data_IF_098739221362
#
_entry.id   IF_098739221362
#
_cell.length_a   1.000
_cell.length_b   1.000
_cell.length_c   1.000
_cell.angle_alpha   90.00
_cell.angle_beta   90.00
_cell.angle_gamma   90.00
#
_symmetry.space_group_name_H-M   'P 1'
#
loop_
_entity.id
_entity.type
_entity.pdbx_description
1 polymer ?
#
# COMPACT_ATOMS: atom_id res chain seq x y z
N UNK A 1 -26.69 -49.57 -46.95
CA UNK A 1 -26.02 -48.95 -47.88
C UNK A 1 -26.20 -47.31 -47.52
N UNK A 2 -25.94 -46.44 -47.57
CA UNK A 2 -25.91 -44.61 -47.14
C UNK A 2 -26.36 -44.73 -45.97
N UNK A 3 -24.88 -44.27 -44.85
CA UNK A 3 -23.60 -43.20 -45.12
C UNK A 3 -23.73 -42.34 -44.37
N UNK A 4 -23.57 -42.20 -42.94
CA UNK A 4 -23.15 -41.14 -42.06
C UNK A 4 -21.88 -40.11 -42.17
N UNK A 5 -22.61 -38.52 -42.42
CA UNK A 5 -21.14 -37.98 -42.61
C UNK A 5 -20.43 -37.75 -41.93
N UNK A 6 -19.17 -37.64 -42.32
CA UNK A 6 -17.86 -37.53 -41.32
C UNK A 6 -17.84 -36.46 -41.07
N UNK A 7 -18.33 -36.07 -39.27
CA UNK A 7 -16.91 -35.19 -38.76
C UNK A 7 -15.71 -35.41 -38.64
N UNK A 8 -15.19 -34.70 -40.14
CA UNK A 8 -13.37 -34.83 -40.01
C UNK A 8 -12.95 -34.18 -38.97
N UNK A 9 -12.32 -35.33 -38.29
CA UNK A 9 -11.51 -34.79 -36.82
C UNK A 9 -10.57 -33.74 -37.62
N UNK A 10 -10.30 -32.93 -36.98
CA UNK A 10 -9.58 -31.23 -37.00
C UNK A 10 -8.73 -31.11 -36.18
N UNK A 11 -8.47 -32.18 -35.08
CA UNK A 11 -7.55 -32.51 -33.96
C UNK A 11 -5.82 -32.53 -34.21
N UNK A 12 -5.84 -32.99 -35.01
CA UNK A 12 -4.40 -33.15 -35.40
C UNK A 12 -3.42 -32.69 -35.70
N UNK A 13 -3.18 -31.51 -35.92
CA UNK A 13 -2.55 -30.18 -36.95
C UNK A 13 -2.39 -28.69 -36.60
N UNK A 14 -2.86 -28.58 -35.14
CA UNK A 14 -2.32 -27.39 -34.54
C UNK A 14 -1.53 -26.99 -33.55
N UNK A 15 -1.18 -28.39 -32.68
CA UNK A 15 -0.05 -28.79 -31.69
C UNK A 15 0.96 -27.74 -31.96
N UNK A 16 2.12 -27.46 -33.27
CA UNK A 16 2.89 -26.68 -33.11
C UNK A 16 2.95 -25.69 -33.04
N UNK A 17 2.05 -24.92 -33.58
CA UNK A 17 1.61 -23.06 -33.21
C UNK A 17 1.57 -22.58 -32.27
N UNK A 18 0.89 -23.28 -31.56
CA UNK A 18 0.14 -23.19 -30.03
C UNK A 18 1.84 -22.92 -29.04
N UNK A 19 2.45 -23.91 -29.55
CA UNK A 19 3.26 -24.06 -28.42
C UNK A 19 4.59 -22.62 -28.90
N UNK A 20 4.37 -21.70 -29.87
CA UNK A 20 5.31 -20.51 -30.08
C UNK A 20 4.90 -19.01 -29.40
N UNK A 21 3.22 -19.58 -29.49
CA UNK A 21 2.85 -17.97 -28.64
C UNK A 21 2.53 -18.04 -26.96
N UNK A 22 3.39 -19.22 -26.53
CA UNK A 22 3.13 -19.65 -25.14
C UNK A 22 4.59 -19.92 -24.42
N UNK A 23 5.69 -19.70 -25.63
CA UNK A 23 7.12 -19.90 -25.34
C UNK A 23 7.68 -18.37 -25.55
N UNK A 24 6.69 -17.22 -25.05
CA UNK A 24 7.27 -15.66 -25.12
C UNK A 24 6.66 -15.50 -23.97
N UNK A 25 6.42 -15.68 -22.76
CA UNK A 25 5.53 -14.80 -21.77
C UNK A 25 6.17 -15.43 -20.34
N UNK A 26 6.63 -13.79 -19.59
CA UNK A 26 7.36 -14.38 -18.30
C UNK A 26 7.10 -15.44 -17.19
N UNK A 27 7.81 -16.10 -16.79
CA UNK A 27 7.84 -16.91 -15.60
C UNK A 27 6.94 -16.53 -14.99
N UNK A 28 5.62 -17.05 -14.28
CA UNK A 28 4.78 -16.40 -13.43
C UNK A 28 4.36 -17.89 -13.04
N UNK A 29 3.88 -17.47 -11.11
CA UNK A 29 2.69 -19.31 -10.98
C UNK A 29 1.89 -18.91 -11.67
N UNK A 30 1.27 -19.81 -12.42
CA UNK A 30 -0.05 -20.00 -12.91
C UNK A 30 -0.79 -20.63 -11.65
N UNK A 31 -2.06 -20.55 -11.47
CA UNK A 31 -2.98 -21.25 -10.75
C UNK A 31 -2.51 -22.60 -10.92
N UNK A 32 -2.76 -23.69 -9.91
CA UNK A 32 -2.06 -24.94 -10.25
C UNK A 32 -3.33 -25.89 -11.28
N UNK A 33 -4.68 -25.62 -10.65
CA UNK A 33 -5.79 -25.85 -11.41
C UNK A 33 -6.28 -25.21 -12.46
N UNK A 34 -5.48 -25.18 -13.47
CA UNK A 34 -5.86 -24.67 -14.66
C UNK A 34 -7.49 -25.63 -15.13
N UNK A 35 -8.99 -24.60 -15.47
CA UNK A 35 -9.95 -25.21 -16.03
C UNK A 35 -9.60 -25.90 -17.29
N UNK A 36 -10.41 -26.94 -17.49
CA UNK A 36 -10.58 -27.41 -19.04
C UNK A 36 -10.65 -26.57 -20.09
N UNK A 37 -9.79 -26.07 -21.60
CA UNK A 37 -10.03 -25.59 -22.04
C UNK A 37 -11.32 -25.68 -22.89
N UNK A 38 -12.18 -24.47 -24.01
CA UNK A 38 -11.96 -23.39 -23.42
C UNK A 38 -12.81 -23.08 -22.39
N UNK A 39 -12.33 -21.96 -22.00
CA UNK A 39 -12.70 -21.28 -20.08
C UNK A 39 -13.58 -20.27 -20.09
N UNK A 40 -14.46 -20.27 -19.80
CA UNK A 40 -16.04 -19.55 -19.82
C UNK A 40 -15.62 -18.29 -19.17
N UNK A 41 -15.82 -16.96 -19.70
CA UNK A 41 -15.78 -15.52 -18.88
C UNK A 41 -16.41 -15.84 -17.36
N UNK A 42 -17.29 -16.46 -17.14
CA UNK A 42 -17.69 -16.47 -15.67
C UNK A 42 -16.35 -17.72 -14.97
N UNK A 43 -16.18 -18.54 -15.51
CA UNK A 43 -15.05 -19.37 -14.77
C UNK A 43 -13.85 -18.32 -14.96
N UNK A 44 -13.42 -17.55 -15.71
CA UNK A 44 -12.39 -17.11 -15.78
C UNK A 44 -12.21 -15.69 -14.53
N UNK A 45 -13.56 -15.23 -14.70
CA UNK A 45 -13.46 -14.08 -13.52
C UNK A 45 -13.70 -14.87 -12.25
N UNK A 46 -14.36 -16.10 -11.88
CA UNK A 46 -13.99 -16.42 -10.55
C UNK A 46 -12.72 -17.00 -10.07
N UNK A 47 -11.80 -17.42 -11.24
CA UNK A 47 -10.43 -17.80 -11.25
C UNK A 47 -9.84 -16.75 -10.65
N UNK A 48 -9.90 -15.72 -11.20
CA UNK A 48 -8.88 -14.54 -10.86
C UNK A 48 -9.47 -13.83 -9.70
N UNK A 49 -10.79 -13.84 -9.55
CA UNK A 49 -11.41 -12.97 -8.57
C UNK A 49 -11.75 -11.32 -9.19
N UNK A 50 -12.27 -11.76 -10.36
CA UNK A 50 -12.54 -10.15 -11.06
C UNK A 50 -14.07 -10.02 -11.58
N UNK A 51 -14.23 -9.14 -11.80
CA UNK A 51 -15.64 -9.06 -12.34
C UNK A 51 -15.72 -9.00 -14.43
N UNK A 52 -16.77 -9.56 -14.44
CA UNK A 52 -17.25 -9.62 -15.97
C UNK A 52 -16.49 -8.16 -16.66
N UNK A 53 -17.12 -7.45 -15.83
CA UNK A 53 -17.01 -5.81 -16.55
C UNK A 53 -15.39 -5.69 -16.35
N UNK A 54 -14.82 -5.86 -15.55
CA UNK A 54 -13.32 -6.15 -15.66
C UNK A 54 -12.56 -6.98 -17.06
N UNK A 55 -12.92 -8.08 -17.13
CA UNK A 55 -12.85 -8.78 -18.39
C UNK A 55 -12.91 -8.16 -19.95
N UNK A 56 -14.70 -7.58 -19.56
CA UNK A 56 -14.56 -6.65 -20.81
C UNK A 56 -13.45 -5.26 -20.98
N UNK A 57 -13.30 -4.88 -19.96
CA UNK A 57 -12.41 -3.32 -19.69
C UNK A 57 -11.25 -4.14 -20.51
N UNK A 58 -10.27 -4.99 -20.15
CA UNK A 58 -8.94 -5.85 -20.47
C UNK A 58 -9.13 -6.21 -22.11
N UNK A 59 -10.48 -6.61 -22.50
CA UNK A 59 -10.75 -6.16 -23.78
C UNK A 59 -10.76 -5.65 -24.77
N UNK A 60 -11.10 -4.30 -24.59
CA UNK A 60 -11.03 -3.03 -25.08
C UNK A 60 -9.77 -2.63 -24.67
N UNK A 61 -8.70 -3.16 -24.22
CA UNK A 61 -7.84 -2.13 -23.51
C UNK A 61 -6.84 -3.43 -24.41
N UNK A 62 -7.22 -4.31 -25.53
CA UNK A 62 -6.41 -5.31 -26.09
C UNK A 62 -5.33 -6.11 -25.26
N UNK A 63 -5.32 -6.50 -23.89
CA UNK A 63 -5.20 -7.21 -23.05
C UNK A 63 -5.39 -8.88 -22.71
N UNK A 64 -6.51 -8.83 -23.25
CA UNK A 64 -7.38 -10.06 -23.51
C UNK A 64 -7.98 -10.11 -24.71
N UNK A 65 -8.02 -11.49 -25.20
CA UNK A 65 -8.72 -11.61 -26.73
C UNK A 65 -9.51 -12.89 -26.53
N UNK A 66 -10.81 -12.27 -26.30
CA UNK A 66 -12.38 -13.41 -26.28
C UNK A 66 -12.07 -14.00 -27.24
N UNK A 67 -12.66 -15.28 -27.42
CA UNK A 67 -13.07 -16.12 -28.67
C UNK A 67 -14.82 -16.32 -28.62
N UNK A 68 -15.38 -16.37 -29.40
CA UNK A 68 -17.28 -16.96 -29.28
C UNK A 68 -17.12 -18.08 -29.46
N UNK A 69 -18.20 -18.96 -28.82
CA UNK A 69 -18.38 -20.25 -29.06
C UNK A 69 -20.11 -20.20 -28.99
N UNK A 70 -20.97 -19.69 -30.28
CA UNK A 70 -22.09 -19.43 -30.08
C UNK A 70 -22.42 -17.94 -29.65
N UNK A 71 -23.17 -17.71 -28.82
CA UNK A 71 -23.49 -16.93 -28.14
C UNK A 71 -22.35 -16.68 -26.87
N UNK A 72 -21.33 -17.52 -26.49
CA UNK A 72 -20.86 -17.24 -25.07
C UNK A 72 -19.24 -16.91 -25.22
N UNK A 73 -18.54 -16.14 -24.80
CA UNK A 73 -17.56 -15.72 -24.65
C UNK A 73 -16.21 -16.83 -24.15
N UNK A 74 -15.66 -17.31 -24.83
CA UNK A 74 -14.27 -18.26 -23.74
C UNK A 74 -13.01 -17.17 -24.32
N UNK A 75 -12.45 -18.12 -23.66
CA UNK A 75 -10.69 -17.80 -22.93
C UNK A 75 -10.21 -19.00 -23.59
N UNK A 76 -8.73 -18.90 -24.21
CA UNK A 76 -7.87 -19.88 -24.21
C UNK A 76 -6.70 -19.65 -23.08
N UNK A 77 -5.86 -20.89 -23.21
CA UNK A 77 -4.71 -21.21 -22.72
C UNK A 77 -4.12 -19.90 -22.54
N UNK A 78 -3.64 -18.76 -23.30
CA UNK A 78 -2.90 -17.70 -23.39
C UNK A 78 -3.41 -16.82 -23.26
N UNK A 79 -4.87 -16.49 -23.11
CA UNK A 79 -5.34 -15.47 -22.36
C UNK A 79 -5.32 -15.33 -20.74
N UNK A 80 -5.38 -17.19 -20.20
CA UNK A 80 -5.08 -17.15 -18.93
C UNK A 80 -3.81 -17.10 -19.12
N UNK A 81 -2.61 -17.20 -19.18
CA UNK A 81 -2.04 -16.35 -18.50
C UNK A 81 -1.38 -14.94 -18.87
N UNK A 82 -1.98 -13.93 -19.47
CA UNK A 82 -2.28 -13.13 -19.83
C UNK A 82 -2.63 -12.64 -18.61
N UNK A 83 -3.72 -13.43 -18.15
CA UNK A 83 -4.97 -12.46 -17.22
C UNK A 83 -4.00 -12.93 -15.91
N UNK A 84 -3.46 -13.47 -16.04
CA UNK A 84 -2.50 -14.10 -14.81
C UNK A 84 -1.38 -12.95 -14.15
N UNK A 85 -0.51 -12.57 -15.45
CA UNK A 85 0.37 -11.44 -15.51
C UNK A 85 -0.31 -10.48 -15.14
N UNK A 86 -1.74 -9.74 -15.76
CA UNK A 86 -2.19 -8.74 -15.35
C UNK A 86 -2.77 -8.91 -14.18
N UNK A 87 -3.10 -9.53 -13.61
CA UNK A 87 -3.65 -9.57 -11.64
C UNK A 87 -2.68 -9.52 -10.89
N UNK A 88 -1.08 -10.60 -11.63
CA UNK A 88 -0.21 -10.11 -10.15
C UNK A 88 0.14 -8.39 -10.63
N UNK A 89 0.07 -7.88 -11.58
CA UNK A 89 0.51 -6.53 -12.13
C UNK A 89 -0.32 -5.69 -11.41
N UNK A 90 -1.37 -5.90 -11.65
CA UNK A 90 -2.55 -5.27 -10.43
C UNK A 90 -2.33 -5.16 -9.04
N UNK A 91 -1.88 -6.45 -8.46
CA UNK A 91 -2.04 -6.95 -7.16
C UNK A 91 -1.10 -5.85 -6.43
N UNK A 92 -0.01 -5.61 -7.26
CA UNK A 92 0.88 -4.76 -6.64
C UNK A 92 0.83 -3.39 -6.99
N UNK A 93 -0.16 -2.90 -7.44
CA UNK A 93 -0.72 -1.40 -7.98
C UNK A 93 -0.31 -0.89 -8.67
N UNK A 94 -0.05 -1.67 -9.64
CA UNK A 94 0.87 -1.17 -11.32
C UNK A 94 -0.33 -0.20 -12.14
N UNK A 95 -0.21 0.88 -12.54
CA UNK A 95 -0.85 1.23 -13.47
C UNK A 95 -1.70 0.74 -14.79
N UNK A 96 -3.08 0.56 -15.47
CA UNK A 96 -3.00 -0.24 -16.57
C UNK A 96 -2.48 0.02 -17.60
N UNK A 97 -1.69 1.04 -17.77
CA UNK A 97 -1.20 1.84 -18.91
C UNK A 97 0.31 1.45 -18.99
N UNK A 98 0.94 0.99 -17.71
CA UNK A 98 2.33 0.82 -17.24
C UNK A 98 1.85 -0.81 -17.73
N UNK A 99 1.00 -1.54 -17.47
CA UNK A 99 0.69 -2.99 -18.21
C UNK A 99 0.52 -3.44 -19.56
N UNK A 100 -0.02 -2.31 -20.73
CA UNK A 100 0.08 -2.29 -21.42
C UNK A 100 0.88 -1.94 -22.22
N UNK A 101 2.33 -0.89 -21.93
CA UNK A 101 3.08 -0.80 -22.51
C UNK A 101 4.19 -1.98 -21.97
N UNK A 102 3.99 -2.73 -21.10
CA UNK A 102 4.72 -3.81 -21.03
C UNK A 102 4.34 -5.16 -21.79
N UNK A 103 2.78 -5.32 -21.87
CA UNK A 103 2.61 -6.32 -23.39
C UNK A 103 2.79 -5.87 -24.79
N UNK A 104 3.19 -4.50 -24.39
CA UNK A 104 3.67 -3.83 -26.24
C UNK A 104 4.98 -4.85 -26.15
N UNK A 105 5.99 -3.98 -25.25
CA UNK A 105 7.52 -4.14 -25.30
C UNK A 105 7.49 -6.17 -25.36
N UNK A 106 6.80 -6.89 -25.00
CA UNK A 106 6.46 -8.37 -24.84
C UNK A 106 5.77 -8.84 -26.07
N UNK A 107 4.96 -8.22 -26.72
CA UNK A 107 4.96 -8.93 -27.89
C UNK A 107 5.84 -8.55 -28.98
N UNK A 108 6.92 -7.77 -28.87
CA UNK A 108 8.33 -7.89 -29.85
C UNK A 108 9.63 -8.61 -29.43
N UNK A 109 9.47 -9.40 -28.21
CA UNK A 109 10.78 -10.19 -27.78
C UNK A 109 10.27 -11.60 -28.40
N UNK A 110 11.45 -12.29 -28.56
CA UNK A 110 11.82 -13.68 -29.42
C UNK A 110 12.05 -15.00 -28.28
N UNK A 111 12.62 -14.45 -27.19
CA UNK A 111 12.68 -15.25 -25.90
C UNK A 111 12.28 -14.92 -24.92
N UNK A 112 12.14 -15.78 -24.16
CA UNK A 112 11.57 -16.38 -22.35
C UNK A 112 12.42 -15.40 -21.88
N UNK A 113 13.55 -15.06 -22.06
CA UNK A 113 14.60 -15.12 -20.69
C UNK A 113 14.67 -13.44 -21.33
N UNK A 114 14.42 -12.18 -22.31
CA UNK A 114 13.91 -11.19 -22.63
C UNK A 114 12.31 -10.91 -21.99
N UNK A 115 11.81 -11.82 -21.98
CA UNK A 115 10.16 -11.42 -21.38
C UNK A 115 10.33 -11.19 -19.87
N UNK A 116 11.63 -12.41 -19.10
CA UNK A 116 11.48 -12.30 -17.99
C UNK A 116 11.86 -11.14 -17.24
N UNK A 117 13.29 -10.62 -18.13
CA UNK A 117 14.18 -9.36 -18.05
C UNK A 117 13.10 -8.12 -18.36
N UNK A 118 12.52 -7.91 -19.14
CA UNK A 118 11.31 -6.65 -19.29
C UNK A 118 10.41 -7.12 -17.90
N UNK A 119 10.06 -8.06 -17.61
CA UNK A 119 9.07 -7.91 -16.85
C UNK A 119 9.94 -7.76 -15.35
N UNK A 120 10.75 -8.00 -14.91
CA UNK A 120 11.85 -7.42 -14.13
C UNK A 120 12.21 -6.28 -13.99
N UNK A 121 12.45 -5.61 -15.02
CA UNK A 121 12.79 -4.18 -15.36
C UNK A 121 11.25 -3.47 -14.78
N UNK A 122 9.88 -3.55 -14.98
CA UNK A 122 8.74 -3.23 -15.33
C UNK A 122 8.66 -3.36 -13.43
N UNK A 123 8.82 -4.57 -12.69
CA UNK A 123 9.00 -4.68 -11.32
C UNK A 123 9.67 -3.79 -10.61
N UNK A 124 11.45 -3.96 -10.93
CA UNK A 124 12.15 -2.66 -10.23
C UNK A 124 11.68 -1.03 -10.64
N UNK A 125 11.24 -1.02 -11.98
CA UNK A 125 10.41 0.59 -12.00
C UNK A 125 9.31 0.96 -10.88
N UNK A 126 8.44 -0.25 -11.02
CA UNK A 126 7.62 -0.23 -9.88
C UNK A 126 7.82 0.05 -8.46
N UNK A 127 8.78 -0.94 -7.91
CA UNK A 127 9.41 -0.91 -6.59
C UNK A 127 10.17 0.60 -6.46
N UNK A 128 10.66 1.53 -7.04
CA UNK A 128 11.38 2.56 -6.93
C UNK A 128 10.24 3.36 -6.65
N UNK A 129 8.86 3.85 -7.59
CA UNK A 129 7.94 4.86 -7.47
C UNK A 129 7.45 4.27 -5.99
N UNK A 130 6.87 3.09 -5.84
CA UNK A 130 6.25 2.93 -4.22
C UNK A 130 7.47 3.55 -2.97
N UNK A 131 8.62 3.72 -3.11
CA UNK A 131 9.93 3.80 -2.28
C UNK A 131 9.38 5.48 -2.39
N UNK A 132 9.75 6.39 -3.52
CA UNK A 132 9.48 7.39 -3.73
C UNK A 132 8.46 7.57 -3.39
N UNK A 133 7.17 7.28 -3.76
CA UNK A 133 5.75 7.59 -3.43
C UNK A 133 5.53 7.37 -1.45
N UNK A 134 6.12 6.58 -0.63
CA UNK A 134 6.12 6.19 0.29
C UNK A 134 6.96 7.81 1.00
N UNK A 135 8.37 8.17 0.62
CA UNK A 135 8.93 8.92 1.14
C UNK A 135 7.99 10.82 0.99
N UNK A 136 7.31 10.53 -0.02
CA UNK A 136 6.50 11.97 -0.71
C UNK A 136 5.25 11.80 0.75
N UNK A 137 4.70 10.61 0.92
CA UNK A 137 3.70 10.43 2.40
C UNK A 137 3.99 10.81 3.07
N UNK A 138 5.07 10.21 3.51
CA UNK A 138 5.86 10.73 4.81
C UNK A 138 5.91 11.93 5.21
N UNK A 139 6.75 12.69 4.09
CA UNK A 139 6.41 13.98 4.16
C UNK A 139 5.38 15.06 4.16
N UNK A 140 4.53 14.70 3.48
CA UNK A 140 2.86 15.01 3.64
C UNK A 140 1.86 15.26 4.42
N UNK A 141 2.22 14.01 5.50
CA UNK A 141 2.00 13.52 6.75
C UNK A 141 2.40 14.36 8.05
N UNK A 142 4.13 14.58 7.94
CA UNK A 142 4.89 16.09 8.58
C UNK A 142 3.69 17.12 8.49
N UNK A 143 3.95 17.71 7.04
CA UNK A 143 3.08 19.06 6.73
C UNK A 143 1.51 18.95 7.15
N UNK A 144 1.00 17.95 7.26
CA UNK A 144 -0.20 18.26 8.13
C UNK A 144 -0.10 18.26 9.14
N UNK A 145 0.52 17.66 9.96
CA UNK A 145 0.82 17.29 11.52
C UNK A 145 1.26 18.78 11.67
N UNK A 146 2.34 19.46 11.10
CA UNK A 146 2.57 21.01 11.09
C UNK A 146 1.40 21.88 11.27
N UNK A 147 0.62 21.26 10.48
CA UNK A 147 -1.09 22.36 9.75
C UNK A 147 -1.74 21.93 11.40
N UNK A 148 -2.05 20.83 11.61
CA UNK A 148 -2.92 20.91 12.43
C UNK A 148 -2.83 21.28 14.13
N UNK A 149 -1.49 21.28 14.22
CA UNK A 149 -0.30 22.15 15.36
C UNK A 149 -0.59 22.99 15.51
N UNK A 150 -0.57 24.61 14.36
CA UNK A 150 -0.55 26.02 14.28
C UNK A 150 -2.46 26.30 13.89
N UNK A 151 -3.22 25.09 14.12
CA UNK A 151 -5.05 25.64 14.47
C UNK A 151 -4.95 25.56 15.97
N UNK A 152 -4.38 24.60 16.60
CA UNK A 152 -4.46 24.98 17.79
C UNK A 152 -3.64 26.47 18.76
N UNK A 153 -2.61 26.59 17.84
CA UNK A 153 -2.33 28.03 17.96
C UNK A 153 -2.83 29.13 18.00
N UNK A 154 -4.01 29.19 16.66
CA UNK A 154 -4.61 30.45 15.86
C UNK A 154 -5.78 30.55 16.61
N UNK A 155 -6.70 29.92 18.01
CA UNK A 155 -7.54 30.44 18.83
C UNK A 155 -7.28 31.60 20.18
N UNK A 156 -5.78 31.50 20.24
CA UNK A 156 -5.51 32.47 20.44
C UNK A 156 -4.65 34.00 20.17
N UNK A 157 -5.08 34.64 19.26
CA UNK A 157 -4.43 35.96 18.81
C UNK A 157 -5.50 36.57 17.73
N UNK A 158 -6.60 37.55 19.26
CA UNK A 158 -6.33 38.88 19.65
C UNK A 158 -7.20 39.28 20.85
N UNK A 159 -6.00 40.13 21.68
CA UNK A 159 -6.01 41.28 22.94
C UNK A 159 -5.66 40.03 23.99
N UNK A 160 -4.96 41.16 25.02
CA UNK A 160 -3.40 41.41 24.94
C UNK A 160 -2.34 41.18 26.47
N UNK A 161 -1.61 41.47 26.61
CA UNK A 161 -0.59 41.60 27.68
C UNK A 161 -1.38 40.49 28.81
N UNK A 162 -1.60 39.42 29.28
CA UNK A 162 -2.18 39.35 30.66
C UNK A 162 -1.44 37.87 30.73
N UNK A 163 -0.12 37.98 31.62
CA UNK A 163 0.21 36.41 32.36
C UNK A 163 -0.73 35.48 33.13
N UNK A 164 -1.20 34.52 31.68
CA UNK A 164 -2.14 33.49 32.36
C UNK A 164 -0.60 32.93 33.06
N UNK A 165 -0.07 32.67 34.06
CA UNK A 165 1.37 31.55 34.48
C UNK A 165 0.28 30.24 33.96
N UNK A 166 1.10 28.95 33.90
CA UNK A 166 0.37 27.79 33.83
C UNK A 166 0.48 27.26 35.37
N UNK A 167 -0.76 27.42 35.82
CA UNK A 167 -1.27 27.26 37.03
C UNK A 167 -0.91 25.68 37.54
N UNK A 168 0.62 25.17 37.63
CA UNK A 168 1.11 23.97 38.48
C UNK A 168 1.21 24.28 39.63
N UNK A 169 0.66 23.02 40.18
CA UNK A 169 0.55 22.72 41.90
C UNK A 169 2.13 23.35 42.43
N UNK A 170 2.55 23.20 43.21
CA UNK A 170 3.88 22.88 43.99
C UNK A 170 4.68 21.15 43.92
N UNK A 171 3.10 20.51 43.57
CA UNK A 171 3.69 19.04 43.27
C UNK A 171 3.82 18.40 41.69
N UNK A 172 3.45 19.48 41.23
CA UNK A 172 3.45 19.72 39.82
C UNK A 172 4.95 19.98 38.91
N UNK A 173 5.17 21.37 40.11
CA UNK A 173 6.49 22.21 39.53
C UNK A 173 7.28 21.10 40.13
N UNK A 174 7.08 20.56 41.58
CA UNK A 174 8.54 19.74 41.96
C UNK A 174 8.31 18.64 40.79
N UNK A 175 7.88 17.60 40.64
CA UNK A 175 7.89 16.80 39.50
C UNK A 175 8.44 17.06 38.51
N UNK A 176 8.18 18.54 37.79
CA UNK A 176 8.16 18.47 36.59
C UNK A 176 9.83 19.34 36.69
N UNK A 177 10.33 19.94 38.36
CA UNK A 177 12.19 19.93 37.91
C UNK A 177 12.97 18.70 38.08
N UNK A 178 12.30 17.79 38.90
CA UNK A 178 13.13 16.36 38.80
C UNK A 178 13.07 15.66 37.79
N UNK A 179 11.88 16.24 36.62
CA UNK A 179 11.89 15.26 35.00
C UNK A 179 12.91 16.25 33.96
N UNK A 180 13.12 17.47 34.86
CA UNK A 180 14.37 18.37 33.95
C UNK A 180 15.95 18.13 34.12
N UNK A 181 15.83 17.37 35.60
CA UNK A 181 17.20 16.82 36.14
C UNK A 181 17.41 15.85 35.45
N UNK A 182 16.34 15.06 34.98
CA UNK A 182 16.85 13.56 34.02
C UNK A 182 16.20 12.47 34.78
N UNK A 183 15.81 12.94 35.89
CA UNK A 183 15.05 12.02 36.84
C UNK A 183 13.80 10.52 36.56
N UNK A 184 14.00 9.18 36.54
CA UNK A 184 13.21 8.46 36.10
C UNK A 184 12.00 8.49 36.71
N UNK A 185 10.74 7.83 36.26
CA UNK A 185 9.70 8.17 37.20
C UNK A 185 9.71 7.35 38.11
N UNK A 186 10.61 6.38 38.31
CA UNK A 186 11.18 5.35 39.51
C UNK A 186 11.61 5.91 40.66
N UNK A 187 12.88 6.71 40.26
CA UNK A 187 13.27 8.19 41.22
C UNK A 187 12.65 9.12 41.25
N UNK A 188 11.68 9.49 40.79
CA UNK A 188 10.47 10.71 40.96
C UNK A 188 9.41 10.15 42.17
N UNK A 189 9.26 9.03 41.52
CA UNK A 189 8.08 8.57 42.62
C UNK A 189 9.42 8.23 44.30
N UNK A 190 10.37 7.96 44.64
CA UNK A 190 11.06 8.02 45.48
C UNK A 190 11.36 9.28 46.08
N UNK A 191 11.89 10.14 45.07
CA UNK A 191 12.67 11.85 45.71
C UNK A 191 10.88 11.88 45.87
N UNK A 192 9.54 12.36 45.49
CA UNK A 192 8.56 12.78 45.98
C UNK A 192 7.75 11.82 47.26
N UNK A 193 8.54 10.92 47.40
CA UNK A 193 7.18 10.10 48.67
C UNK A 193 6.24 9.49 48.25
N UNK A 194 6.14 9.45 46.59
CA UNK A 194 4.52 9.08 46.10
C UNK A 194 4.12 7.49 45.52
N UNK A 195 3.80 7.18 45.23
CA UNK A 195 3.51 5.69 44.39
C UNK A 195 3.81 6.05 43.06
N UNK A 196 4.01 4.73 42.39
CA UNK A 196 4.61 5.34 41.15
C UNK A 196 3.53 5.44 39.67
N UNK A 197 1.77 5.20 40.33
CA UNK A 197 0.73 4.90 39.81
C UNK A 197 0.82 6.60 39.76
N UNK A 198 0.69 7.43 41.19
CA UNK A 198 0.91 8.86 41.21
C UNK A 198 1.42 9.62 40.72
N UNK A 199 2.43 9.06 40.25
CA UNK A 199 3.23 10.15 39.57
C UNK A 199 2.93 9.90 38.22
N UNK A 200 2.48 8.95 38.18
CA UNK A 200 1.93 8.85 36.54
C UNK A 200 1.53 9.91 36.04
N UNK A 201 -0.16 9.59 36.94
CA UNK A 201 -1.06 10.71 37.19
C UNK A 201 -0.52 11.73 37.03
N UNK A 202 0.39 12.20 38.00
CA UNK A 202 0.70 13.95 38.17
C UNK A 202 1.86 14.29 36.36
N UNK A 203 2.45 13.07 36.26
CA UNK A 203 2.96 13.59 35.16
C UNK A 203 2.12 13.77 33.82
N UNK A 204 0.87 13.47 33.76
CA UNK A 204 -0.29 13.15 33.17
C UNK A 204 -1.05 14.64 33.12
N UNK A 205 -0.97 14.99 34.09
CA UNK A 205 -1.89 16.75 34.82
C UNK A 205 -0.98 17.40 34.19
N UNK A 206 0.43 16.83 34.22
CA UNK A 206 1.84 18.14 33.82
C UNK A 206 1.76 18.14 32.35
N UNK A 207 1.57 17.27 31.57
CA UNK A 207 1.49 17.37 30.24
C UNK A 207 0.54 17.83 29.07
N UNK A 208 -1.03 17.83 30.07
CA UNK A 208 -2.11 18.54 30.02
C UNK A 208 -1.93 19.93 29.91
N UNK A 209 -1.19 20.18 31.32
CA UNK A 209 -1.70 22.04 31.27
C UNK A 209 -0.58 22.49 30.75
N UNK A 210 0.75 21.56 30.31
CA UNK A 210 1.47 22.29 29.13
C UNK A 210 1.28 21.94 27.98
N UNK A 211 0.21 21.67 27.54
CA UNK A 211 0.25 20.64 26.18
C UNK A 211 1.22 19.95 25.65
N UNK A 212 1.79 19.49 26.21
CA UNK A 212 2.86 18.13 25.89
C UNK A 212 2.22 16.64 25.78
N UNK A 213 2.54 16.18 24.57
CA UNK A 213 2.74 14.42 24.20
C UNK A 213 3.45 13.96 24.73
N UNK A 214 4.10 14.07 25.33
CA UNK A 214 5.46 13.32 25.96
C UNK A 214 5.65 13.97 27.34
N UNK A 215 6.86 13.29 28.16
CA UNK A 215 7.73 14.05 29.07
C UNK A 215 8.99 14.78 28.80
N UNK A 216 9.10 14.97 27.88
CA UNK A 216 10.36 15.04 27.05
C UNK A 216 9.98 16.72 26.45
N UNK A 217 8.77 16.69 25.85
CA UNK A 217 8.16 17.81 25.42
C UNK A 217 8.13 18.53 26.61
N UNK A 218 7.25 18.18 27.39
CA UNK A 218 6.59 18.74 28.40
C UNK A 218 7.91 19.68 29.43
N UNK A 219 9.22 18.91 29.69
CA UNK A 219 10.49 19.26 30.23
C UNK A 219 10.69 20.72 29.31
N UNK A 220 11.17 20.43 27.62
CA UNK A 220 11.19 21.58 26.85
C UNK A 220 10.11 22.36 26.78
N UNK A 221 9.15 22.65 26.89
CA UNK A 221 8.04 23.43 26.89
C UNK A 221 8.26 24.76 28.31
N UNK A 222 8.07 23.52 29.35
CA UNK A 222 9.01 24.23 30.79
C UNK A 222 9.65 25.22 30.72
N UNK A 223 10.60 24.77 29.81
CA UNK A 223 11.97 25.23 30.11
C UNK A 223 11.89 26.45 29.49
N UNK A 224 11.46 26.16 27.95
CA UNK A 224 10.93 27.55 27.02
C UNK A 224 10.73 28.73 27.86
N UNK A 225 9.34 28.19 28.68
CA UNK A 225 8.55 28.98 29.57
C UNK A 225 9.15 29.44 30.33
N UNK A 226 10.51 29.79 30.92
CA UNK A 226 11.17 29.81 32.33
C UNK A 226 10.48 29.22 33.54
N UNK A 227 9.69 28.00 33.35
CA UNK A 227 8.90 27.35 34.67
C UNK A 227 10.18 26.79 35.61
N UNK A 228 11.41 26.44 34.94
CA UNK A 228 12.10 25.64 35.21
C UNK A 228 13.28 25.71 34.61
N UNK A 229 14.34 26.16 35.65
CA UNK A 229 15.82 26.33 35.07
C UNK A 229 16.50 25.33 34.51
N UNK A 230 17.71 26.04 33.18
CA UNK A 230 18.30 25.26 33.14
C UNK A 230 19.40 24.34 33.72
#
# INVERSE_FOLDING_TARGET
MAGQPDFLDVTESITPILKAGLAMMPDLPLPEDLPPEPVAISDMANLFGVTHRTLHFYEEKNLLSSSRMGLMRVYYHRDIIRMALINTCREIGMPIAAIQDLFAELNGTLSQAQANELLNAALEARKRELIASQSMMFRQIEQINSLLTREEDQDETEMPVLRHGIDLTELEHHCLSLMAEGYTQVRVARTMQMTFEAVIALEASIMRKVQATNRFQAVAKAVLLGIVAN
#
